data_IF_799901227082
#
_entry.id   IF_799901227082
#
_cell.length_a   1.000
_cell.length_b   1.000
_cell.length_c   1.000
_cell.angle_alpha   90.00
_cell.angle_beta   90.00
_cell.angle_gamma   90.00
#
_symmetry.space_group_name_H-M   'P 1'
#
loop_
_entity.id
_entity.type
_entity.pdbx_description
1 polymer ?
#
# COMPACT_ATOMS: atom_id res chain seq x y z
N UNK A 1 26.22 34.45 -25.69
CA UNK A 1 25.28 34.58 -25.46
C UNK A 1 24.32 33.29 -24.91
N UNK A 2 24.05 33.56 -23.66
CA UNK A 2 23.92 31.44 -22.59
C UNK A 2 22.19 31.97 -22.52
N UNK A 3 21.38 31.21 -24.09
CA UNK A 3 20.45 31.25 -23.69
C UNK A 3 19.55 29.82 -23.73
N UNK A 4 19.32 29.46 -22.12
CA UNK A 4 18.41 28.32 -21.99
C UNK A 4 18.02 27.18 -22.56
N UNK A 5 19.20 26.01 -21.83
CA UNK A 5 19.02 24.69 -21.85
C UNK A 5 17.95 24.34 -21.00
N UNK A 6 16.86 24.89 -20.86
CA UNK A 6 15.69 24.44 -19.93
C UNK A 6 15.43 22.50 -20.31
N UNK A 7 16.84 22.25 -19.72
CA UNK A 7 16.89 20.78 -19.32
C UNK A 7 15.32 20.46 -18.42
N UNK A 8 14.44 20.08 -19.55
CA UNK A 8 13.36 19.45 -18.92
C UNK A 8 13.21 18.11 -17.78
N UNK A 9 13.61 18.64 -16.79
CA UNK A 9 13.26 17.18 -16.05
C UNK A 9 12.05 16.62 -16.10
N UNK A 10 12.38 15.54 -17.08
CA UNK A 10 11.09 15.30 -17.15
C UNK A 10 10.89 13.95 -16.50
N UNK A 11 10.07 14.45 -15.69
CA UNK A 11 9.45 13.11 -14.20
C UNK A 11 9.59 12.03 -14.90
N UNK A 12 9.97 11.09 -15.24
CA UNK A 12 9.49 9.87 -15.43
C UNK A 12 8.22 9.33 -15.22
N UNK A 13 7.74 9.83 -15.60
CA UNK A 13 6.00 9.26 -14.93
C UNK A 13 6.00 8.03 -14.98
N UNK A 14 5.38 7.66 -13.79
CA UNK A 14 5.29 6.28 -13.04
C UNK A 14 4.32 5.12 -13.99
N UNK A 15 4.75 5.28 -15.72
CA UNK A 15 3.90 4.80 -16.72
C UNK A 15 4.00 3.15 -16.42
N UNK A 16 5.56 2.92 -15.63
CA UNK A 16 5.84 1.53 -15.50
C UNK A 16 4.97 0.41 -14.06
N UNK A 17 4.75 1.16 -13.03
CA UNK A 17 4.16 1.19 -12.25
C UNK A 17 2.31 0.70 -12.61
N UNK A 18 2.15 2.03 -13.66
CA UNK A 18 0.81 1.64 -13.89
C UNK A 18 0.74 0.20 -14.90
N UNK A 19 1.32 -0.28 -15.26
CA UNK A 19 1.69 -1.00 -16.17
C UNK A 19 1.77 -2.49 -15.79
N UNK A 20 2.63 -2.43 -14.50
CA UNK A 20 2.65 -3.59 -13.54
C UNK A 20 1.61 -3.76 -12.65
N UNK A 21 1.38 -2.46 -12.29
CA UNK A 21 -0.16 -2.25 -11.23
C UNK A 21 -1.25 -3.11 -12.23
N UNK A 22 -1.43 -2.73 -13.37
CA UNK A 22 -2.37 -3.47 -14.40
C UNK A 22 -2.36 -5.44 -14.40
N UNK A 23 -1.00 -5.38 -14.87
CA UNK A 23 -0.52 -6.98 -14.69
C UNK A 23 -0.61 -7.63 -13.61
N UNK A 24 -0.68 -7.05 -12.51
CA UNK A 24 -1.08 -7.67 -11.47
C UNK A 24 -1.72 -8.07 -10.94
N UNK A 25 -2.93 -6.71 -11.31
CA UNK A 25 -4.57 -6.80 -10.93
C UNK A 25 -4.88 -7.95 -12.32
N UNK A 26 -4.41 -8.18 -13.85
CA UNK A 26 -5.37 -8.98 -14.67
C UNK A 26 -4.53 -10.36 -13.80
N UNK A 27 -3.10 -10.75 -13.67
CA UNK A 27 -2.63 -11.78 -12.95
C UNK A 27 -3.27 -12.24 -11.76
N UNK A 28 -3.86 -11.54 -10.88
CA UNK A 28 -4.62 -11.80 -9.76
C UNK A 28 -5.87 -12.50 -9.68
N UNK A 29 -6.35 -11.75 -10.96
CA UNK A 29 -7.71 -12.32 -10.96
C UNK A 29 -7.66 -13.47 -12.13
N UNK A 30 -7.32 -13.50 -12.63
CA UNK A 30 -6.81 -15.43 -13.72
C UNK A 30 -6.81 -16.15 -13.16
N UNK A 31 -5.64 -15.84 -11.80
CA UNK A 31 -5.20 -16.82 -10.66
C UNK A 31 -6.52 -17.30 -9.74
N UNK A 32 -7.29 -15.97 -9.38
CA UNK A 32 -8.23 -15.80 -7.94
C UNK A 32 -9.85 -16.70 -8.65
N UNK A 33 -10.19 -15.87 -9.93
CA UNK A 33 -11.50 -15.85 -10.37
C UNK A 33 -11.26 -17.45 -11.94
N UNK A 34 -10.22 -16.87 -12.50
CA UNK A 34 -10.36 -17.87 -13.64
C UNK A 34 -10.75 -17.58 -14.79
N UNK A 35 -10.48 -18.09 -16.12
CA UNK A 35 -11.53 -17.99 -17.48
C UNK A 35 -12.89 -18.91 -17.50
N UNK A 36 -13.29 -18.67 -16.03
CA UNK A 36 -14.60 -19.22 -15.68
C UNK A 36 -15.88 -19.18 -16.97
N UNK A 37 -17.00 -19.83 -17.23
CA UNK A 37 -17.77 -19.65 -18.26
C UNK A 37 -18.62 -18.78 -17.57
N UNK A 38 -19.90 -18.66 -18.59
CA UNK A 38 -20.88 -17.25 -18.45
C UNK A 38 -21.35 -17.24 -16.83
N UNK A 39 -20.86 -16.51 -16.15
CA UNK A 39 -21.78 -15.80 -15.11
C UNK A 39 -23.22 -16.65 -15.02
N UNK A 40 -22.59 -17.93 -13.86
CA UNK A 40 -24.10 -18.59 -12.77
C UNK A 40 -24.17 -18.15 -11.68
N UNK A 41 -24.66 -16.83 -11.52
CA UNK A 41 -24.70 -15.49 -10.66
C UNK A 41 -25.19 -15.50 -9.11
N UNK A 42 -24.66 -17.20 -8.73
CA UNK A 42 -24.74 -17.34 -7.22
C UNK A 42 -24.50 -18.19 -6.88
N UNK A 43 -23.29 -18.62 -6.79
CA UNK A 43 -22.62 -19.68 -6.05
C UNK A 43 -22.15 -19.44 -5.07
N UNK A 44 -21.85 -19.71 -3.91
CA UNK A 44 -20.60 -19.49 -3.13
C UNK A 44 -19.16 -19.62 -3.14
N UNK A 45 -18.95 -20.37 -4.21
CA UNK A 45 -17.28 -19.82 -4.91
C UNK A 45 -17.37 -18.73 -5.75
N UNK A 46 -17.93 -17.76 -6.12
CA UNK A 46 -17.40 -16.47 -6.09
C UNK A 46 -16.83 -16.06 -5.16
N UNK A 47 -17.79 -15.84 -3.51
CA UNK A 47 -17.58 -15.26 -2.41
C UNK A 47 -15.80 -15.79 -2.30
N UNK A 48 -14.98 -17.02 -2.40
CA UNK A 48 -14.01 -17.26 -2.49
C UNK A 48 -13.01 -16.66 -2.89
N UNK A 49 -13.26 -16.87 -4.48
CA UNK A 49 -12.68 -15.97 -5.50
C UNK A 49 -12.14 -14.68 -4.99
N UNK A 50 -13.36 -13.93 -4.82
CA UNK A 50 -12.96 -12.78 -4.23
C UNK A 50 -12.16 -12.20 -3.35
N UNK A 51 -12.30 -13.09 -1.99
CA UNK A 51 -11.61 -13.38 -1.08
C UNK A 51 -9.85 -13.17 -0.96
N UNK A 52 -9.71 -14.28 -2.50
CA UNK A 52 -8.21 -14.81 -2.81
C UNK A 52 -7.76 -13.23 -3.45
N UNK A 53 -8.64 -12.58 -4.47
CA UNK A 53 -8.44 -11.51 -4.88
C UNK A 53 -7.91 -10.43 -4.35
N UNK A 54 -8.64 -10.06 -3.38
CA UNK A 54 -8.27 -9.33 -2.22
C UNK A 54 -7.10 -9.22 -1.83
N UNK A 55 -6.68 -10.87 -0.81
CA UNK A 55 -5.47 -11.13 -0.14
C UNK A 55 -4.34 -10.72 -1.80
N UNK A 56 -4.48 -11.17 -2.46
CA UNK A 56 -3.58 -11.47 -3.67
C UNK A 56 -3.23 -9.76 -4.16
N UNK A 57 -4.26 -8.72 -3.51
CA UNK A 57 -3.87 -7.46 -3.76
C UNK A 57 -3.36 -7.24 -2.79
N UNK A 58 -3.40 -7.15 -1.54
CA UNK A 58 -2.87 -6.68 -0.42
C UNK A 58 -1.31 -6.82 -0.65
N UNK A 59 -1.27 -8.39 -1.43
CA UNK A 59 0.24 -8.84 -1.09
C UNK A 59 1.01 -7.89 -2.61
N UNK A 60 0.65 -7.66 -3.66
CA UNK A 60 0.84 -6.67 -4.29
C UNK A 60 1.45 -5.76 -3.47
N UNK A 61 0.58 -5.34 -2.68
CA UNK A 61 0.82 -3.78 -2.63
C UNK A 61 2.10 -3.66 -1.17
N UNK A 62 2.39 -5.07 -0.21
CA UNK A 62 2.64 -4.69 0.90
C UNK A 62 4.45 -5.32 0.57
N UNK A 63 4.29 -6.30 -0.59
CA UNK A 63 5.91 -7.34 -1.13
C UNK A 63 5.79 -6.63 -2.63
N UNK A 64 5.54 -6.81 -3.51
CA UNK A 64 5.85 -6.51 -4.74
C UNK A 64 6.08 -5.09 -5.50
N UNK A 65 5.27 -4.06 -4.93
CA UNK A 65 5.49 -3.13 -5.12
C UNK A 65 7.13 -1.84 -4.34
N UNK A 66 6.71 -2.40 -2.73
CA UNK A 66 8.13 -2.07 -1.96
C UNK A 66 9.13 -2.36 -2.87
N UNK A 67 9.58 -3.89 -2.98
CA UNK A 67 10.22 -4.42 -3.34
C UNK A 67 10.73 -4.00 -4.88
N UNK A 68 9.92 -3.71 -6.24
CA UNK A 68 10.05 -3.41 -7.49
C UNK A 68 10.38 -1.55 -6.87
N UNK A 69 10.10 -1.11 -6.09
CA UNK A 69 10.70 0.38 -6.25
C UNK A 69 11.70 0.68 -5.41
N UNK A 70 12.19 -0.27 -4.64
CA UNK A 70 13.76 0.37 -3.77
C UNK A 70 14.81 -0.66 -4.08
N UNK A 71 14.28 -1.45 -5.70
CA UNK A 71 15.37 -2.19 -6.79
C UNK A 71 15.68 -0.95 -7.33
N UNK A 72 14.83 0.19 -7.64
CA UNK A 72 15.44 1.49 -8.65
C UNK A 72 16.81 2.15 -8.29
N UNK A 73 17.36 2.58 -8.77
CA UNK A 73 18.61 2.79 -8.06
C UNK A 73 18.88 4.59 -8.25
N UNK A 74 17.85 5.12 -8.77
CA UNK A 74 17.76 7.06 -8.84
C UNK A 74 16.29 7.38 -8.08
N UNK A 75 16.17 8.03 -7.41
CA UNK A 75 15.71 8.81 -6.78
C UNK A 75 15.50 10.05 -6.81
N UNK A 76 15.48 11.14 -7.47
CA UNK A 76 15.32 12.65 -7.50
C UNK A 76 14.78 13.36 -7.07
N UNK A 77 12.89 12.33 -6.41
CA UNK A 77 12.38 13.27 -5.27
C UNK A 77 11.63 12.03 -4.56
N UNK A 78 12.40 11.74 -3.67
CA UNK A 78 11.72 10.31 -3.17
C UNK A 78 10.55 10.08 -2.38
N UNK A 79 10.26 11.21 -1.67
CA UNK A 79 8.65 11.73 -1.40
C UNK A 79 7.29 12.44 -2.61
N UNK A 80 8.02 12.79 -3.37
CA UNK A 80 6.84 13.26 -4.57
C UNK A 80 6.99 12.10 -5.25
N UNK A 81 7.82 10.88 -5.61
CA UNK A 81 7.25 10.18 -5.87
C UNK A 81 6.80 8.75 -5.73
N UNK A 82 7.34 8.68 -4.12
CA UNK A 82 5.91 7.59 -3.38
C UNK A 82 4.44 8.10 -3.48
N UNK A 83 4.25 9.47 -2.95
CA UNK A 83 2.68 10.26 -2.90
C UNK A 83 2.26 9.85 -4.30
N UNK A 84 3.31 10.36 -5.43
CA UNK A 84 2.43 9.68 -6.69
C UNK A 84 1.81 8.31 -6.92
N UNK A 85 3.41 7.82 -6.92
CA UNK A 85 2.50 5.57 -6.25
C UNK A 85 1.73 5.57 -5.41
N UNK A 86 1.81 5.98 -4.47
CA UNK A 86 0.30 6.03 -3.44
C UNK A 86 -1.16 6.07 -4.34
N UNK A 87 -1.15 7.70 -4.94
CA UNK A 87 -2.43 7.97 -5.34
C UNK A 87 -2.48 6.70 -6.74
N UNK A 88 -2.13 6.44 -7.65
CA UNK A 88 -1.91 5.68 -8.73
C UNK A 88 -2.39 3.88 -8.18
N UNK A 89 -1.98 3.89 -6.63
CA UNK A 89 -2.31 2.72 -6.41
C UNK A 89 -3.77 2.45 -5.74
N UNK A 90 -3.85 3.83 -5.01
CA UNK A 90 -5.24 3.80 -4.79
C UNK A 90 -6.66 4.05 -5.34
N UNK A 91 -6.47 4.61 -6.77
CA UNK A 91 -7.16 4.72 -7.36
C UNK A 91 -7.17 3.59 -8.32
N UNK A 92 -6.19 2.63 -9.09
CA UNK A 92 -5.94 1.22 -9.42
C UNK A 92 -7.12 0.53 -8.67
N UNK A 93 -7.19 0.20 -7.42
CA UNK A 93 -7.42 -0.79 -6.09
C UNK A 93 -9.39 0.15 -6.77
N UNK A 94 -9.31 1.37 -6.12
CA UNK A 94 -10.53 1.91 -6.33
C UNK A 94 -11.51 1.12 -7.51
N UNK A 95 -10.87 1.72 -8.81
CA UNK A 95 -11.35 1.12 -10.03
C UNK A 95 -11.66 -0.11 -10.45
N UNK A 96 -10.79 -1.17 -9.42
CA UNK A 96 -10.85 -2.28 -9.37
C UNK A 96 -12.16 -2.94 -9.02
N UNK A 97 -11.96 -2.93 -7.70
CA UNK A 97 -12.95 -2.96 -6.31
C UNK A 97 -14.50 -2.46 -6.56
N UNK A 98 -14.38 -1.29 -7.31
CA UNK A 98 -16.18 -0.61 -7.44
C UNK A 98 -16.68 -1.52 -8.26
N UNK A 99 -16.63 -1.83 -9.38
CA UNK A 99 -17.37 -2.40 -10.23
C UNK A 99 -17.54 -4.23 -10.14
N UNK A 100 -16.29 -4.50 -9.42
CA UNK A 100 -16.59 -6.07 -8.64
C UNK A 100 -17.79 -6.56 -7.32
N UNK A 101 -18.19 -4.93 -6.96
CA UNK A 101 -18.97 -4.78 -6.24
C UNK A 101 -21.07 -5.00 -6.79
N UNK A 102 -20.73 -4.84 -8.11
CA UNK A 102 -21.76 -5.29 -8.76
C UNK A 102 -21.98 -6.46 -9.15
N UNK A 103 -20.83 -7.37 -9.10
CA UNK A 103 -20.70 -8.80 -9.25
C UNK A 103 -20.71 -9.46 -8.27
N UNK A 104 -20.88 -9.19 -7.03
CA UNK A 104 -20.77 -9.89 -5.26
C UNK A 104 -21.75 -9.53 -4.78
N UNK A 105 -22.21 -10.03 -3.65
CA UNK A 105 -23.05 -9.73 -2.43
C UNK A 105 -22.54 -8.71 -1.35
N UNK A 106 -21.53 -8.33 -1.85
CA UNK A 106 -20.56 -7.14 -0.70
C UNK A 106 -21.65 -6.13 -0.93
N UNK A 107 -21.69 -5.92 0.79
CA UNK A 107 -22.53 -4.37 1.25
C UNK A 107 -21.43 -3.03 0.47
N UNK A 108 -21.91 -2.00 0.65
CA UNK A 108 -21.60 -0.78 0.76
C UNK A 108 -20.42 -1.02 1.56
N UNK A 109 -20.83 -1.12 2.81
CA UNK A 109 -19.87 -0.81 4.45
C UNK A 109 -18.77 -2.11 4.33
N UNK A 110 -19.09 -3.22 3.66
CA UNK A 110 -17.91 -4.11 3.71
C UNK A 110 -16.93 -3.35 2.40
N UNK A 111 -17.79 -3.45 1.15
CA UNK A 111 -16.49 -2.67 -0.16
C UNK A 111 -15.49 -1.37 0.59
N UNK A 112 -16.77 -0.78 1.16
CA UNK A 112 -15.57 0.73 2.09
C UNK A 112 -14.18 0.37 2.84
N UNK A 113 -15.16 -0.58 3.69
CA UNK A 113 -13.37 -0.93 4.66
C UNK A 113 -12.79 -1.80 4.21
N UNK A 114 -12.77 -2.12 3.07
CA UNK A 114 -11.79 -3.15 2.34
C UNK A 114 -10.65 -2.08 1.47
N UNK A 115 -11.09 -1.68 0.97
CA UNK A 115 -10.64 -0.20 0.27
C UNK A 115 -9.87 0.78 0.82
N UNK A 116 -11.00 1.33 1.93
CA UNK A 116 -9.99 2.04 3.69
C UNK A 116 -9.02 1.20 4.07
N UNK A 117 -8.80 -0.15 4.03
CA UNK A 117 -7.43 -1.15 5.02
C UNK A 117 -6.47 -1.14 3.68
N UNK A 118 -6.97 -1.33 2.23
CA UNK A 118 -6.14 -1.61 1.12
C UNK A 118 -5.05 0.12 1.21
N UNK A 119 -5.95 1.43 1.34
CA UNK A 119 -5.48 2.46 1.17
C UNK A 119 -4.59 2.82 2.40
N UNK A 120 -5.12 2.32 3.12
CA UNK A 120 -4.16 2.77 4.77
C UNK A 120 -2.87 1.70 4.57
N UNK A 121 -2.71 0.45 4.18
CA UNK A 121 -1.59 0.15 3.87
C UNK A 121 -0.90 0.23 2.67
N UNK A 122 -1.03 1.25 1.93
CA UNK A 122 -0.83 1.44 0.42
C UNK A 122 0.29 3.33 0.97
N UNK A 123 -1.02 3.51 1.85
CA UNK A 123 -0.17 5.04 2.85
C UNK A 123 0.84 4.46 3.57
N UNK A 124 1.01 3.58 4.35
CA UNK A 124 2.05 2.97 5.31
C UNK A 124 3.22 2.41 4.24
N UNK A 125 3.18 1.33 3.40
CA UNK A 125 3.81 1.32 2.58
C UNK A 125 4.76 2.39 2.19
N UNK A 126 3.62 3.32 1.35
CA UNK A 126 4.23 4.16 0.62
C UNK A 126 5.40 4.94 1.77
N UNK A 127 5.74 5.23 2.80
CA UNK A 127 6.30 6.18 3.36
C UNK A 127 7.12 5.10 3.94
N UNK A 128 7.13 4.59 4.10
CA UNK A 128 8.42 3.07 4.04
C UNK A 128 9.08 2.94 2.87
N UNK A 129 8.34 3.38 2.15
CA UNK A 129 9.18 3.50 0.69
C UNK A 129 10.04 5.02 0.36
N UNK A 130 9.11 5.44 0.63
CA UNK A 130 9.97 7.04 0.78
C UNK A 130 11.34 7.36 1.77
N UNK A 131 11.25 6.74 3.24
CA UNK A 131 12.42 6.35 3.85
C UNK A 131 13.35 5.84 3.23
N UNK A 132 13.55 4.26 2.88
CA UNK A 132 14.11 3.53 2.30
C UNK A 132 14.91 4.43 0.99
N UNK A 133 14.12 5.37 0.27
CA UNK A 133 14.56 6.18 -0.90
C UNK A 133 15.67 7.11 -0.41
N UNK A 134 15.26 7.31 0.36
CA UNK A 134 16.27 8.86 1.32
C UNK A 134 17.54 8.42 1.84
N UNK A 135 17.78 6.75 1.93
CA UNK A 135 18.61 6.32 2.91
C UNK A 135 20.05 6.04 2.01
N UNK A 136 21.00 6.43 1.88
CA UNK A 136 21.97 6.16 1.41
C UNK A 136 23.18 4.93 1.29
N UNK A 137 22.71 4.09 2.38
CA UNK A 137 23.08 3.25 2.09
C UNK A 137 22.03 1.73 1.91
N UNK A 138 22.52 0.71 1.24
CA UNK A 138 21.91 -0.29 0.61
C UNK A 138 21.13 -0.87 1.54
N UNK A 139 22.28 -1.15 2.72
CA UNK A 139 21.40 -1.82 4.28
C UNK A 139 20.19 -1.72 4.32
N UNK A 140 19.86 -0.26 4.62
CA UNK A 140 18.40 0.31 5.31
C UNK A 140 17.48 -0.48 4.03
N UNK A 141 17.50 0.24 2.92
CA UNK A 141 16.65 -0.64 1.94
C UNK A 141 16.79 -2.23 1.83
N UNK A 142 17.49 -2.61 2.31
CA UNK A 142 17.21 -4.14 2.17
C UNK A 142 16.67 -4.33 4.01
N UNK A 143 16.60 -3.67 4.90
CA UNK A 143 16.30 -4.00 6.20
C UNK A 143 14.73 -3.27 5.92
N UNK A 144 14.17 -2.43 5.11
CA UNK A 144 12.92 -1.83 4.91
C UNK A 144 12.32 -3.02 4.05
N UNK A 145 12.73 -3.40 3.13
CA UNK A 145 12.42 -4.51 1.98
C UNK A 145 11.88 -5.73 3.00
N UNK A 146 12.80 -6.25 4.08
CA UNK A 146 12.52 -7.21 4.88
C UNK A 146 11.84 -7.30 6.04
N UNK A 147 11.97 -5.82 6.34
CA UNK A 147 10.85 -5.64 7.52
C UNK A 147 9.46 -5.62 7.18
N UNK A 148 8.77 -5.21 5.85
CA UNK A 148 7.87 -5.47 5.19
C UNK A 148 7.43 -7.05 4.85
N UNK A 149 8.59 -7.56 4.39
CA UNK A 149 8.26 -9.12 3.95
C UNK A 149 8.34 -9.83 5.48
N UNK A 150 9.21 -9.34 6.47
CA UNK A 150 8.55 -10.17 7.73
C UNK A 150 7.32 -9.81 8.08
N UNK A 151 6.78 -8.41 7.77
CA UNK A 151 5.38 -8.43 8.78
C UNK A 151 4.39 -9.13 7.54
N UNK A 152 4.72 -9.32 6.24
CA UNK A 152 3.58 -10.17 5.86
C UNK A 152 3.12 -11.53 5.84
N UNK A 153 5.06 -11.76 6.12
CA UNK A 153 4.97 -13.17 6.12
C UNK A 153 4.85 -13.85 7.21
N UNK A 154 6.07 -13.25 7.95
CA UNK A 154 5.78 -13.88 9.50
C UNK A 154 4.40 -13.34 10.45
N UNK A 155 3.58 -12.47 10.24
CA UNK A 155 2.58 -12.28 10.71
C UNK A 155 1.79 -13.60 11.52
N UNK A 156 1.33 -14.22 10.49
CA UNK A 156 0.66 -15.60 11.04
C UNK A 156 1.23 -16.38 11.99
N UNK A 157 2.60 -16.23 12.05
CA UNK A 157 3.34 -17.01 13.47
C UNK A 157 3.55 -16.27 14.38
N UNK A 158 2.81 -15.54 14.44
CA UNK A 158 2.97 -14.62 15.58
C UNK A 158 1.55 -14.47 16.31
N UNK A 159 0.44 -14.84 15.20
CA UNK A 159 -0.69 -14.74 15.99
C UNK A 159 -1.05 -15.57 17.61
N UNK A 160 -0.50 -16.20 18.09
CA UNK A 160 -0.50 -16.64 19.37
C UNK A 160 -0.98 -15.53 20.59
N UNK A 161 -1.20 -14.23 20.28
CA UNK A 161 -1.37 -13.00 20.88
C UNK A 161 -2.41 -12.34 20.37
N UNK A 162 -3.44 -12.28 20.95
CA UNK A 162 -4.56 -11.73 20.56
C UNK A 162 -4.50 -10.34 20.04
N UNK A 163 -3.64 -9.65 20.99
CA UNK A 163 -2.89 -8.52 20.90
C UNK A 163 -2.57 -7.80 19.73
N UNK A 164 -2.15 -8.58 18.67
CA UNK A 164 -1.01 -8.54 17.42
C UNK A 164 -2.24 -9.14 16.18
N UNK A 165 -3.38 -9.61 16.35
CA UNK A 165 -4.01 -10.05 15.50
C UNK A 165 -4.58 -8.72 14.33
N UNK A 166 -4.87 -7.65 15.00
CA UNK A 166 -5.35 -6.64 14.02
C UNK A 166 -4.40 -5.93 13.68
N UNK A 167 -2.87 -6.20 13.86
CA UNK A 167 -1.74 -6.09 12.59
C UNK A 167 -1.32 -6.78 11.47
N UNK A 168 -1.68 -7.66 11.25
CA UNK A 168 -1.64 -8.60 10.13
C UNK A 168 -2.71 -7.93 8.65
N UNK A 169 -1.70 -8.06 7.86
CA UNK A 169 -2.51 -7.30 6.53
C UNK A 169 -3.35 -8.32 6.12
N UNK A 170 -2.43 -9.37 5.71
CA UNK A 170 -3.94 -10.97 5.36
C UNK A 170 -4.80 -11.31 6.31
N UNK A 171 -4.63 -11.42 7.78
CA UNK A 171 -6.19 -11.78 7.88
C UNK A 171 -6.79 -10.33 8.00
N UNK A 172 -6.39 -9.33 8.55
CA UNK A 172 -7.46 -8.20 8.70
C UNK A 172 -8.44 -8.14 7.26
N UNK A 173 -7.70 -8.10 6.01
CA UNK A 173 -8.44 -8.12 4.55
C UNK A 173 -9.35 -9.56 4.40
N UNK A 174 -8.76 -10.79 5.26
CA UNK A 174 -9.51 -11.99 5.37
C UNK A 174 -10.47 -11.97 6.35
N UNK A 175 -10.54 -11.20 7.38
CA UNK A 175 -11.63 -11.35 8.55
C UNK A 175 -12.52 -10.14 7.71
N UNK A 176 -12.39 -9.08 7.54
CA UNK A 176 -13.47 -8.30 6.70
C UNK A 176 -14.05 -8.89 5.42
N UNK A 177 -13.51 -9.41 5.13
CA UNK A 177 -13.79 -10.44 3.64
C UNK A 177 -14.90 -11.54 3.87
N UNK A 178 -14.77 -11.97 5.52
CA UNK A 178 -15.31 -12.92 5.74
C UNK A 178 -16.65 -13.23 6.23
N UNK A 179 -17.34 -12.18 7.57
CA UNK A 179 -17.77 -12.20 8.20
C UNK A 179 -18.95 -11.06 7.31
N UNK A 180 -20.55 -11.89 7.34
CA UNK A 180 -21.86 -11.14 7.50
C UNK A 180 -22.35 -9.85 8.51
N UNK A 181 -22.34 -8.89 7.53
CA UNK A 181 -22.87 -7.56 8.09
C UNK A 181 -24.43 -7.86 8.89
N UNK A 182 -25.23 -8.69 8.11
CA UNK A 182 -26.64 -8.93 8.67
C UNK A 182 -26.59 -9.83 10.03
N UNK A 183 -25.93 -11.17 10.66
CA UNK A 183 -25.64 -11.16 11.68
C UNK A 183 -24.51 -9.99 13.03
N UNK A 184 -24.64 -8.69 12.22
CA UNK A 184 -23.72 -7.99 13.06
C UNK A 184 -24.90 -7.20 13.60
N UNK A 185 -25.80 -6.48 13.73
CA UNK A 185 -26.54 -5.50 13.99
C UNK A 185 -27.05 -5.47 15.27
N UNK A 186 -26.65 -6.87 16.01
CA UNK A 186 -27.45 -6.69 17.85
C UNK A 186 -25.86 -6.63 18.64
N UNK A 187 -24.67 -6.81 18.36
CA UNK A 187 -23.28 -6.49 18.87
C UNK A 187 -22.24 -5.28 18.78
N UNK A 188 -22.17 -4.43 19.73
CA UNK A 188 -21.10 -3.44 19.81
C UNK A 188 -19.71 -4.23 19.09
N UNK A 189 -18.50 -3.04 18.70
CA UNK A 189 -18.44 -2.59 17.54
C UNK A 189 -17.25 -3.10 16.69
N UNK A 190 -17.35 -2.65 15.32
CA UNK A 190 -16.70 -3.20 14.03
C UNK A 190 -14.87 -3.44 14.09
N UNK A 191 -14.31 -4.79 14.52
CA UNK A 191 -12.57 -4.83 14.14
C UNK A 191 -12.24 -3.85 13.08
N UNK A 192 -13.01 -3.43 11.96
CA UNK A 192 -12.65 -2.89 10.46
C UNK A 192 -13.04 -1.49 10.96
N UNK A 193 -13.65 -1.14 11.79
CA UNK A 193 -13.72 0.23 11.78
C UNK A 193 -12.49 0.73 13.15
N UNK A 194 -12.23 -0.22 13.91
CA UNK A 194 -10.80 0.26 14.59
C UNK A 194 -9.84 0.48 14.02
N UNK A 195 -9.60 -0.67 12.94
CA UNK A 195 -8.80 -1.54 12.14
C UNK A 195 -8.21 0.02 11.34
N UNK A 196 -9.15 0.36 10.20
CA UNK A 196 -9.09 1.22 9.72
C UNK A 196 -8.67 2.76 10.47
N UNK A 197 -9.28 3.32 11.15
CA UNK A 197 -8.93 4.42 12.26
C UNK A 197 -7.00 4.00 12.76
N UNK A 198 -7.12 3.32 12.97
CA UNK A 198 -5.07 2.92 13.70
C UNK A 198 -4.58 2.65 12.44
N UNK A 199 -4.92 2.21 11.44
CA UNK A 199 -4.26 2.39 9.97
C UNK A 199 -3.99 3.33 9.24
N UNK A 200 -4.64 4.71 9.16
CA UNK A 200 -4.69 5.68 8.96
C UNK A 200 -4.39 6.81 9.87
N UNK A 201 -3.93 6.01 10.95
CA UNK A 201 -3.07 6.68 12.46
C UNK A 201 -1.83 6.30 11.87
N UNK A 202 -1.51 5.53 11.76
CA UNK A 202 -0.58 4.68 11.84
C UNK A 202 0.09 5.09 10.48
N UNK A 203 -0.42 5.76 9.58
CA UNK A 203 -0.12 6.35 7.97
C UNK A 203 0.32 7.59 8.48
N UNK A 204 -0.68 8.44 8.95
CA UNK A 204 -0.11 10.05 9.40
C UNK A 204 1.32 9.71 10.22
N UNK A 205 1.32 9.10 11.43
CA UNK A 205 2.42 8.59 11.95
C UNK A 205 3.71 8.66 11.07
N UNK A 206 3.04 7.27 10.38
CA UNK A 206 4.67 7.25 8.88
C UNK A 206 5.48 8.32 8.47
N UNK A 207 3.75 9.41 7.90
CA UNK A 207 4.36 10.09 7.05
C UNK A 207 4.82 11.29 7.81
N UNK A 208 4.49 11.69 8.97
CA UNK A 208 5.15 12.83 9.98
C UNK A 208 6.62 12.48 9.99
N UNK A 209 6.76 11.00 10.51
CA UNK A 209 8.24 10.82 10.33
C UNK A 209 8.89 11.11 9.54
N UNK A 210 8.44 11.29 7.94
CA UNK A 210 8.87 11.28 6.89
C UNK A 210 9.33 12.63 6.58
N UNK A 211 8.31 13.48 7.33
CA UNK A 211 7.99 14.75 6.58
C UNK A 211 9.39 15.42 7.53
N UNK A 212 8.80 15.07 9.02
CA UNK A 212 10.38 15.35 10.10
C UNK A 212 11.77 15.07 9.95
N UNK A 213 12.04 14.01 9.63
CA UNK A 213 13.78 13.35 8.55
C UNK A 213 13.46 14.09 7.48
N UNK A 214 13.10 14.79 6.83
CA UNK A 214 13.48 15.69 5.81
C UNK A 214 13.64 17.45 6.22
N UNK A 215 12.61 17.75 7.31
CA UNK A 215 12.99 19.16 7.88
C UNK A 215 14.50 19.04 8.01
N UNK A 216 14.82 18.57 9.23
CA UNK A 216 15.93 17.82 10.05
C UNK A 216 17.23 17.67 9.07
N UNK A 217 17.04 16.72 7.82
CA UNK A 217 18.36 16.98 7.15
C UNK A 217 18.47 17.55 6.42
N UNK A 218 17.58 18.93 5.60
CA UNK A 218 17.78 20.36 5.61
C UNK A 218 18.44 21.25 6.31
N UNK A 219 17.99 21.59 7.84
CA UNK A 219 18.58 22.14 8.69
C UNK A 219 19.90 22.18 8.71
N UNK A 220 20.43 20.74 8.76
CA UNK A 220 22.06 20.31 8.75
C UNK A 220 22.62 20.43 7.11
N UNK A 221 22.39 20.81 6.44
CA UNK A 221 22.94 21.16 5.46
C UNK A 221 23.22 23.10 5.44
N UNK A 222 22.06 23.51 5.54
CA UNK A 222 22.03 25.01 5.79
C UNK A 222 22.94 25.68 6.51
N UNK A 223 22.96 24.71 8.18
CA UNK A 223 24.19 24.89 9.67
C UNK A 223 25.38 24.69 8.78
N UNK A 224 26.43 23.73 8.08
CA UNK A 224 27.24 23.34 7.53
C UNK A 224 27.70 24.69 6.57
N UNK A 225 26.87 24.99 5.71
CA UNK A 225 26.83 25.90 4.82
C UNK A 225 27.34 27.51 5.09
N UNK A 226 26.98 27.79 6.61
CA UNK A 226 26.91 28.74 7.05
C UNK A 226 28.66 28.64 7.60
N UNK A 227 29.43 27.60 8.26
CA UNK A 227 30.52 27.47 8.60
C UNK A 227 31.38 27.51 7.65
N UNK A 228 31.28 27.51 6.54
CA UNK A 228 32.16 27.19 5.67
C UNK A 228 32.56 28.56 4.75
N UNK A 229 31.53 29.24 5.07
CA UNK A 229 31.54 30.74 4.78
C UNK A 229 32.38 32.05 5.45
N UNK A 230 33.32 31.33 6.44
CA UNK A 230 34.14 32.49 7.25
C UNK A 230 35.45 31.76 7.41
N UNK A 231 35.84 31.13 6.49
CA UNK A 231 37.85 30.79 6.23
C UNK A 231 38.20 31.56 5.10
#
# INVERSE_FOLDING_TARGET
MPDSSAEKTSFPLPRGLIMLSCMWITGAWILCMGPRGPLNSMSDDHAEGLRMFSVTLMLGITIAWPMSRLLLRRFTAPIRQSLLDCIVLICSVEVTLWPLRLLSEWSVDRTLSITNILAGWILLMGALVALGAGARGWTCRILIVLGALLLTVCSPLLTDAEALQWWNPVDLTLGVSTIDPERLFGMSPWPGRTAVVQLLLAAIGAWTVVLGARILTRSRHDDLAISGSFE
#
